data_IF_090851666747
#
_entry.id   IF_090851666747
#
_cell.length_a   1.000
_cell.length_b   1.000
_cell.length_c   1.000
_cell.angle_alpha   90.00
_cell.angle_beta   90.00
_cell.angle_gamma   90.00
#
_symmetry.space_group_name_H-M   'P 1'
#
loop_
_entity.id
_entity.type
_entity.pdbx_description
1 polymer ?
#
# COMPACT_ATOMS: atom_id res chain seq x y z
N UNK A 1 -22.13 0.75 22.95
CA UNK A 1 -22.39 1.43 21.72
C UNK A 1 -21.24 1.43 20.64
N UNK A 2 -21.13 1.04 20.04
CA UNK A 2 -19.82 0.50 19.55
C UNK A 2 -20.04 1.48 17.51
N UNK A 3 -20.09 2.72 18.30
CA UNK A 3 -20.00 3.70 17.24
C UNK A 3 -18.52 3.42 16.43
N UNK A 4 -18.80 3.38 15.43
CA UNK A 4 -17.28 3.05 14.52
C UNK A 4 -16.85 4.46 14.09
N UNK A 5 -16.12 5.45 14.06
CA UNK A 5 -15.18 6.83 13.59
C UNK A 5 -14.33 6.13 12.64
N UNK A 6 -14.80 6.72 11.78
CA UNK A 6 -14.24 7.07 10.45
C UNK A 6 -12.63 8.08 10.76
N UNK A 7 -11.49 8.03 10.56
CA UNK A 7 -10.53 9.13 10.89
C UNK A 7 -10.13 10.02 9.58
N UNK A 8 -10.37 11.31 9.81
CA UNK A 8 -10.20 11.99 8.85
C UNK A 8 -8.74 12.07 7.90
N UNK A 9 -7.81 11.38 8.05
CA UNK A 9 -6.64 11.93 7.62
C UNK A 9 -6.57 10.41 6.81
N UNK A 10 -6.83 9.12 7.21
CA UNK A 10 -6.55 7.82 6.09
C UNK A 10 -8.06 7.41 5.86
N UNK A 11 -9.24 8.04 6.31
CA UNK A 11 -10.47 7.01 6.23
C UNK A 11 -10.73 6.17 6.17
N UNK A 12 -9.74 5.18 7.37
CA UNK A 12 -10.04 4.59 8.15
C UNK A 12 -11.19 4.08 9.03
N UNK A 13 -12.07 3.29 9.16
CA UNK A 13 -13.25 3.36 10.22
C UNK A 13 -12.75 2.06 11.33
N UNK A 14 -12.67 2.47 12.68
CA UNK A 14 -12.76 2.13 13.48
C UNK A 14 -13.47 2.00 15.29
N UNK A 15 -13.31 1.12 15.97
CA UNK A 15 -14.16 1.37 17.52
C UNK A 15 -13.10 2.15 17.99
N UNK A 16 -13.41 3.38 18.38
CA UNK A 16 -12.87 4.08 19.73
C UNK A 16 -12.79 2.93 20.97
N UNK A 17 -11.94 3.04 21.59
CA UNK A 17 -12.28 2.26 22.86
C UNK A 17 -11.74 0.85 22.94
N UNK A 18 -11.84 0.11 21.77
CA UNK A 18 -11.32 -1.33 21.92
C UNK A 18 -9.91 -1.16 21.34
N UNK A 19 -9.14 -1.34 22.56
CA UNK A 19 -7.87 -1.64 21.93
C UNK A 19 -6.54 -2.01 20.74
N UNK A 20 -7.76 -3.67 20.50
CA UNK A 20 -7.27 -4.10 18.89
C UNK A 20 -7.69 -3.03 18.14
N UNK A 21 -8.56 -2.56 18.05
CA UNK A 21 -9.02 -1.72 16.73
C UNK A 21 -8.19 -0.60 16.73
N UNK A 22 -7.94 0.13 17.99
CA UNK A 22 -7.35 1.67 17.94
C UNK A 22 -5.38 0.75 17.35
N UNK A 23 -5.36 0.21 18.06
CA UNK A 23 -3.92 -0.66 17.55
C UNK A 23 -3.59 -0.74 16.11
N UNK A 24 -4.46 -1.32 15.42
CA UNK A 24 -4.61 -1.85 13.98
C UNK A 24 -5.01 -0.45 13.43
N UNK A 25 -5.38 0.33 13.70
CA UNK A 25 -5.56 1.81 13.38
C UNK A 25 -4.58 2.50 13.45
N UNK A 26 -3.69 2.79 14.64
CA UNK A 26 -2.76 3.87 14.48
C UNK A 26 -1.67 2.91 13.82
N UNK A 27 -1.49 1.35 13.44
CA UNK A 27 -0.43 0.91 12.57
C UNK A 27 -0.48 0.74 10.61
N UNK A 28 -2.11 0.79 11.11
CA UNK A 28 -2.00 1.34 9.14
C UNK A 28 -2.39 2.68 9.16
N UNK A 29 -2.35 3.81 9.88
CA UNK A 29 -2.17 5.18 9.83
C UNK A 29 -1.04 5.76 9.09
N UNK A 30 0.09 5.09 10.38
CA UNK A 30 1.25 5.64 10.02
C UNK A 30 1.69 4.96 8.91
N UNK A 31 1.65 3.39 7.94
CA UNK A 31 1.84 3.00 6.91
C UNK A 31 1.42 3.68 5.62
N UNK A 32 0.02 4.38 6.23
CA UNK A 32 -0.56 5.14 4.93
C UNK A 32 -0.02 6.45 4.92
N UNK A 33 0.11 7.04 5.79
CA UNK A 33 0.78 8.54 5.64
C UNK A 33 1.86 8.69 5.47
N UNK A 34 2.76 7.60 5.16
CA UNK A 34 4.42 7.70 4.76
C UNK A 34 4.19 7.13 3.30
N UNK A 35 2.95 6.47 2.90
CA UNK A 35 2.87 5.55 1.54
C UNK A 35 4.06 4.77 1.29
N UNK A 36 4.16 4.27 0.12
CA UNK A 36 5.26 2.86 -0.04
C UNK A 36 6.64 3.93 -0.74
N UNK A 37 7.40 4.12 0.64
CA UNK A 37 8.69 4.28 0.07
C UNK A 37 9.53 3.43 -1.11
N UNK A 38 10.18 4.10 -2.05
CA UNK A 38 10.67 3.89 -2.96
C UNK A 38 11.30 4.34 -3.91
N UNK A 39 12.77 4.28 -3.41
CA UNK A 39 13.97 4.65 -3.45
C UNK A 39 14.60 4.22 -5.46
N UNK A 40 13.70 3.57 -5.84
CA UNK A 40 14.38 3.07 -6.68
C UNK A 40 15.24 1.59 -6.93
N UNK A 41 15.81 0.97 -7.50
CA UNK A 41 16.64 -0.42 -7.56
C UNK A 41 17.66 -0.39 -8.45
N UNK A 42 19.23 -0.73 -8.53
CA UNK A 42 20.09 -0.72 -9.49
C UNK A 42 19.56 -1.57 -10.76
N UNK A 43 18.79 -2.53 -10.85
CA UNK A 43 18.44 -3.12 -11.90
C UNK A 43 17.33 -2.79 -12.02
N UNK A 44 16.63 -1.42 -12.43
CA UNK A 44 15.07 -1.69 -12.35
C UNK A 44 14.97 -1.58 -14.09
N UNK A 45 13.71 -2.74 -14.22
CA UNK A 45 13.18 -3.08 -15.52
C UNK A 45 12.33 -1.19 -15.46
N UNK A 46 12.62 -0.26 -15.72
CA UNK A 46 11.84 1.20 -15.75
C UNK A 46 11.52 1.54 -17.23
N UNK A 47 10.23 2.49 -17.49
CA UNK A 47 10.24 2.69 -18.63
C UNK A 47 9.62 4.39 -18.63
N UNK A 48 10.04 5.22 -19.35
CA UNK A 48 9.94 6.50 -18.94
C UNK A 48 9.08 6.88 -20.53
N UNK A 49 8.40 7.99 -19.96
CA UNK A 49 7.25 8.71 -20.92
C UNK A 49 7.40 9.81 -20.78
N UNK A 50 7.49 10.61 -22.32
CA UNK A 50 7.68 12.11 -21.80
C UNK A 50 6.46 12.59 -21.21
N UNK A 51 5.25 12.12 -21.67
CA UNK A 51 4.15 12.12 -20.77
C UNK A 51 3.71 12.21 -19.02
N UNK A 52 5.11 11.16 -18.77
CA UNK A 52 5.04 10.92 -17.62
C UNK A 52 5.52 12.07 -16.63
N UNK A 53 5.99 12.96 -16.98
CA UNK A 53 6.62 14.09 -16.69
C UNK A 53 7.89 13.50 -15.12
N UNK A 54 8.76 13.19 -15.30
CA UNK A 54 9.75 12.75 -15.09
C UNK A 54 9.90 11.50 -14.31
N UNK A 55 8.68 10.97 -13.93
CA UNK A 55 8.28 9.51 -13.20
C UNK A 55 8.40 8.47 -14.26
N UNK A 56 7.96 7.60 -14.24
CA UNK A 56 8.91 5.69 -14.51
C UNK A 56 7.62 5.08 -13.94
N UNK A 57 7.38 4.21 -14.90
CA UNK A 57 6.43 2.49 -14.62
C UNK A 57 7.92 1.78 -14.68
N UNK A 58 7.90 0.89 -13.42
CA UNK A 58 8.46 0.01 -13.42
C UNK A 58 7.97 -1.33 -13.34
N UNK A 59 8.54 -2.65 -14.34
CA UNK A 59 7.88 -3.82 -14.84
C UNK A 59 8.38 -4.79 -13.79
N UNK A 60 7.55 -5.63 -13.10
CA UNK A 60 8.34 -6.38 -11.99
C UNK A 60 7.65 -7.98 -12.65
N UNK A 61 8.40 -9.18 -12.88
CA UNK A 61 8.35 -10.36 -13.61
C UNK A 61 8.19 -11.38 -12.29
N UNK A 62 7.30 -12.95 -12.40
CA UNK A 62 7.55 -13.29 -11.11
C UNK A 62 8.95 -14.27 -10.57
N UNK A 63 9.76 -14.43 -12.11
CA UNK A 63 11.24 -14.24 -11.92
C UNK A 63 12.41 -13.18 -11.37
N UNK A 64 12.05 -12.34 -10.95
CA UNK A 64 12.62 -11.48 -10.38
C UNK A 64 13.12 -11.39 -9.14
N UNK A 65 14.11 -10.71 -8.40
CA UNK A 65 14.88 -10.94 -7.06
C UNK A 65 13.69 -10.71 -5.98
N UNK A 66 13.22 -11.32 -4.95
CA UNK A 66 12.90 -11.16 -3.80
C UNK A 66 12.53 -9.60 -3.54
N UNK A 67 13.66 -9.07 -3.36
CA UNK A 67 13.22 -7.80 -3.02
C UNK A 67 12.39 -7.17 -3.74
N UNK A 68 12.18 -7.82 -5.26
CA UNK A 68 11.61 -6.74 -6.07
C UNK A 68 10.08 -7.46 -6.20
N UNK A 69 10.55 -8.43 -5.68
CA UNK A 69 8.34 -9.32 -5.48
C UNK A 69 7.49 -8.74 -3.83
N UNK A 70 8.73 -8.17 -3.45
CA UNK A 70 8.38 -7.96 -1.91
C UNK A 70 7.86 -6.81 -1.69
N UNK A 71 8.48 -5.92 -2.70
CA UNK A 71 8.07 -3.98 -2.74
C UNK A 71 6.59 -4.25 -3.74
N UNK A 72 6.33 -5.21 -4.72
CA UNK A 72 4.85 -5.42 -4.81
C UNK A 72 3.86 -5.76 -4.07
N UNK A 73 4.23 -6.67 -2.78
CA UNK A 73 3.28 -7.34 -1.70
C UNK A 73 3.03 -5.77 -1.10
N UNK A 74 3.95 -5.40 -0.58
CA UNK A 74 3.55 -4.06 0.41
C UNK A 74 2.63 -2.84 -0.75
N UNK A 75 2.71 -2.75 -1.76
CA UNK A 75 1.82 -1.94 -2.66
C UNK A 75 0.20 -3.06 -2.57
N UNK A 76 0.22 -4.08 -3.29
CA UNK A 76 -0.66 -4.78 -2.61
C UNK A 76 -1.51 -4.55 -1.68
N UNK A 77 -0.90 -5.36 -0.55
CA UNK A 77 -1.02 -4.76 0.88
C UNK A 77 -1.92 -3.27 1.31
N UNK A 78 -1.20 -2.48 0.81
CA UNK A 78 -2.12 -1.09 0.79
C UNK A 78 -3.17 -1.00 0.44
N UNK A 79 -2.90 -1.17 -0.74
CA UNK A 79 -4.57 -1.22 -2.18
C UNK A 79 -5.80 -2.27 -1.24
N UNK A 80 -5.36 -3.78 -0.83
CA UNK A 80 -6.56 -4.45 -0.36
C UNK A 80 -7.02 -3.73 1.33
N UNK A 81 -6.17 -2.88 2.00
CA UNK A 81 -6.38 -2.26 3.05
C UNK A 81 -7.27 -0.97 2.70
N UNK A 82 -7.06 -0.42 1.35
CA UNK A 82 -7.93 0.91 0.93
C UNK A 82 -9.33 0.19 0.53
N UNK A 83 -9.20 -1.16 -0.68
CA UNK A 83 -10.52 -1.47 -1.45
C UNK A 83 -10.84 -2.67 -0.60
N UNK A 84 -10.73 -3.44 0.16
CA UNK A 84 -10.79 -4.50 0.24
C UNK A 84 -10.37 -5.46 0.09
N UNK A 85 -10.72 -6.86 0.76
CA UNK A 85 -9.49 -8.44 0.45
C UNK A 85 -10.66 -8.42 -1.38
N UNK A 86 -9.39 -9.11 -2.04
CA UNK A 86 -9.62 -9.99 -2.96
C UNK A 86 -9.85 -9.09 -4.57
N UNK A 87 -9.58 -8.36 -4.53
CA UNK A 87 -9.60 -7.23 -5.87
C UNK A 87 -8.24 -7.35 -6.45
N UNK A 88 -7.09 -7.87 -5.81
CA UNK A 88 -6.27 -7.94 -7.34
C UNK A 88 -5.72 -9.60 -7.85
N UNK A 89 -6.50 -10.62 -7.01
CA UNK A 89 -6.13 -12.14 -7.58
C UNK A 89 -7.10 -12.54 -8.18
N UNK A 90 -7.03 -12.20 -9.45
CA UNK A 90 -7.59 -13.27 -10.34
C UNK A 90 -6.87 -14.20 -10.48
N UNK A 91 -7.67 -15.43 -9.52
CA UNK A 91 -7.17 -16.77 -9.68
C UNK A 91 -7.68 -17.92 -10.90
#
# INVERSE_FOLDING_TARGET
DFLLRECAECGVKYAPGDESDEKSHQSFHKNYMHGIPFKGWQNERAFTSPLLNKNRVVLVLENDSPAHRNKVHEVVKMMEAELGEDWIIHK
#
